data_IF_286971698948
#
_entry.id   IF_286971698948
#
_cell.length_a   1.000
_cell.length_b   1.000
_cell.length_c   1.000
_cell.angle_alpha   90.00
_cell.angle_beta   90.00
_cell.angle_gamma   90.00
#
_symmetry.space_group_name_H-M   'P 1'
#
loop_
_entity.id
_entity.type
_entity.pdbx_description
1 polymer ?
#
# COMPACT_ATOMS: atom_id res chain seq x y z
N UNK A 1 9.15 70.11 -8.18
CA UNK A 1 7.14 70.93 -8.06
C UNK A 1 7.24 69.40 -7.26
N UNK A 2 6.08 69.77 -5.97
CA UNK A 2 5.45 68.77 -5.64
C UNK A 2 5.53 67.39 -5.15
N UNK A 3 6.47 67.84 -3.67
CA UNK A 3 6.07 66.84 -2.41
C UNK A 3 5.14 67.71 -1.86
N UNK A 4 3.89 67.03 -1.73
CA UNK A 4 2.98 67.39 -0.34
C UNK A 4 1.74 66.55 -0.42
N UNK A 5 1.14 65.91 0.43
CA UNK A 5 1.29 65.79 1.44
C UNK A 5 0.26 63.93 1.84
N UNK A 6 1.12 63.56 2.16
CA UNK A 6 0.47 61.93 2.93
C UNK A 6 0.33 62.44 4.66
N UNK A 7 -1.13 62.77 4.67
CA UNK A 7 -1.68 62.97 5.91
C UNK A 7 -1.16 61.81 7.12
N UNK A 8 -0.25 62.59 8.39
CA UNK A 8 0.43 62.16 9.49
C UNK A 8 -0.58 61.09 10.00
N UNK A 9 -1.91 60.43 10.09
CA UNK A 9 -2.55 59.50 10.46
C UNK A 9 -2.46 58.45 9.78
N UNK A 10 -2.17 58.30 8.44
CA UNK A 10 -1.33 57.09 7.83
C UNK A 10 -0.57 56.07 7.99
N UNK A 11 0.47 57.04 8.54
CA UNK A 11 1.80 56.75 8.68
C UNK A 11 1.67 56.25 10.13
N UNK A 12 0.72 56.20 11.12
CA UNK A 12 0.92 55.87 12.40
C UNK A 12 0.31 54.22 12.44
N UNK A 13 -1.07 54.09 11.65
CA UNK A 13 -1.51 53.07 10.93
C UNK A 13 -0.64 51.72 10.36
N UNK A 14 0.30 52.06 9.55
CA UNK A 14 1.19 51.18 8.91
C UNK A 14 2.23 50.53 9.48
N UNK A 15 2.11 50.88 11.09
CA UNK A 15 3.41 50.10 11.77
C UNK A 15 3.32 49.69 12.76
N UNK A 16 1.65 49.06 13.19
CA UNK A 16 1.40 47.84 14.21
C UNK A 16 0.35 47.01 13.39
N UNK A 17 0.50 46.47 12.10
CA UNK A 17 0.16 44.84 12.02
C UNK A 17 1.31 44.47 10.79
N UNK A 18 2.03 43.90 11.17
CA UNK A 18 2.75 42.95 10.91
C UNK A 18 2.22 41.63 9.96
N UNK A 19 0.84 41.84 9.25
CA UNK A 19 0.56 40.82 8.38
C UNK A 19 1.26 41.09 6.57
N UNK A 20 2.08 39.98 6.40
CA UNK A 20 2.40 39.50 4.81
C UNK A 20 1.42 39.71 3.86
N UNK A 21 1.04 40.96 3.36
CA UNK A 21 0.84 40.56 2.50
C UNK A 21 1.00 40.02 0.94
N UNK A 22 1.49 39.03 0.71
CA UNK A 22 1.82 38.00 -0.18
C UNK A 22 1.58 36.61 0.16
N UNK A 23 -0.01 36.15 -0.28
CA UNK A 23 -0.54 35.27 -0.79
C UNK A 23 -1.75 35.56 -1.12
N UNK A 24 -2.56 36.61 -2.09
CA UNK A 24 -4.04 36.54 -2.40
C UNK A 24 -3.57 35.81 -3.74
N UNK A 25 -4.13 34.61 -3.98
CA UNK A 25 -4.36 33.87 -4.95
C UNK A 25 -5.42 33.13 -4.77
N UNK A 26 -6.47 33.39 -6.16
CA UNK A 26 -7.32 32.42 -6.36
C UNK A 26 -7.91 31.25 -5.64
N UNK A 27 -9.27 31.74 -4.70
CA UNK A 27 -10.38 30.87 -4.36
C UNK A 27 -10.78 30.34 -5.95
N UNK A 28 -10.28 28.94 -6.22
CA UNK A 28 -11.18 28.48 -7.20
C UNK A 28 -11.50 27.38 -6.56
N UNK A 29 -13.16 27.94 -6.39
CA UNK A 29 -14.15 26.93 -5.65
C UNK A 29 -14.86 25.67 -7.27
N UNK A 30 -13.33 24.87 -7.12
CA UNK A 30 -13.53 23.95 -7.76
C UNK A 30 -13.52 22.22 -6.85
N UNK A 31 -14.02 22.09 -5.93
CA UNK A 31 -14.20 20.90 -5.11
C UNK A 31 -13.79 19.76 -5.72
N UNK A 32 -12.62 19.57 -6.55
CA UNK A 32 -12.23 17.90 -6.82
C UNK A 32 -12.40 17.43 -5.73
N UNK A 33 -12.59 16.12 -5.61
CA UNK A 33 -13.03 15.27 -4.29
C UNK A 33 -11.57 14.41 -4.97
N UNK A 34 -10.68 14.98 -4.97
CA UNK A 34 -9.50 14.08 -5.30
C UNK A 34 -8.80 13.71 -3.83
N UNK A 35 -9.53 12.47 -3.81
CA UNK A 35 -9.00 11.62 -2.52
C UNK A 35 -7.58 11.34 -2.30
N UNK A 36 -6.95 12.09 -1.36
CA UNK A 36 -5.29 12.47 -0.69
C UNK A 36 -4.32 10.96 -1.88
N UNK A 37 -3.89 11.39 -2.64
CA UNK A 37 -2.90 10.50 -2.72
C UNK A 37 -1.99 10.21 -2.02
N UNK A 38 -2.08 9.05 -1.57
CA UNK A 38 -1.06 8.74 -0.42
C UNK A 38 -0.10 7.51 -1.48
N UNK A 39 1.04 8.05 -1.48
CA UNK A 39 2.44 7.01 -2.21
C UNK A 39 2.53 6.09 -1.17
N UNK A 40 2.50 4.48 -1.11
CA UNK A 40 3.29 3.29 -0.48
C UNK A 40 4.96 4.09 -0.27
N UNK A 41 5.38 3.52 0.90
CA UNK A 41 6.83 4.09 1.14
C UNK A 41 7.70 3.06 0.50
N UNK A 42 8.93 3.61 -0.18
CA UNK A 42 9.34 2.30 -0.89
C UNK A 42 9.84 1.24 -0.54
N UNK A 43 9.61 1.14 0.65
CA UNK A 43 10.32 0.13 2.20
C UNK A 43 9.01 -0.98 0.89
N UNK A 44 7.92 -0.83 1.58
CA UNK A 44 7.03 -1.93 0.84
C UNK A 44 7.03 -1.95 -0.52
N UNK A 45 7.36 -1.25 -1.69
CA UNK A 45 7.07 -0.73 -2.87
C UNK A 45 8.47 -1.34 -3.62
N UNK A 46 9.57 -1.52 -3.14
CA UNK A 46 10.60 -1.78 -3.78
C UNK A 46 10.57 -3.77 -3.61
N UNK A 47 10.04 -4.35 -2.64
CA UNK A 47 10.08 -5.84 -2.28
C UNK A 47 8.61 -6.35 -3.32
N UNK A 48 7.51 -5.43 -3.06
CA UNK A 48 6.74 -5.62 -3.99
C UNK A 48 7.20 -5.93 -5.74
N UNK A 49 7.70 -4.66 -6.22
CA UNK A 49 7.82 -5.00 -7.78
C UNK A 49 8.37 -5.83 -7.91
N UNK A 50 9.72 -6.22 -6.80
CA UNK A 50 10.75 -7.06 -7.53
C UNK A 50 10.10 -8.67 -7.48
N UNK A 51 9.36 -8.87 -6.29
CA UNK A 51 8.38 -10.25 -6.00
C UNK A 51 7.10 -9.83 -7.28
N UNK A 52 6.58 -9.30 -7.85
CA UNK A 52 6.10 -9.02 -8.91
C UNK A 52 6.82 -9.53 -10.62
N UNK A 53 8.11 -8.88 -10.15
CA UNK A 53 8.80 -9.32 -11.72
C UNK A 53 9.38 -10.94 -11.28
N UNK A 54 9.85 -11.23 -10.15
CA UNK A 54 9.78 -12.89 -9.80
C UNK A 54 9.02 -14.04 -10.20
N UNK A 55 7.31 -13.42 -10.25
CA UNK A 55 5.75 -13.86 -10.51
C UNK A 55 5.72 -13.85 -11.86
N UNK A 56 6.39 -12.70 -12.62
CA UNK A 56 6.10 -13.08 -14.00
C UNK A 56 7.20 -13.61 -14.63
N UNK A 57 8.29 -13.58 -14.18
CA UNK A 57 9.34 -14.77 -14.38
C UNK A 57 8.97 -15.96 -14.52
N UNK A 58 8.72 -16.61 -13.43
CA UNK A 58 7.97 -18.15 -12.96
C UNK A 58 7.17 -18.13 -13.72
N UNK A 59 5.89 -17.44 -13.93
CA UNK A 59 4.28 -17.91 -14.88
C UNK A 59 5.23 -18.14 -16.22
N UNK A 60 6.44 -17.32 -16.75
CA UNK A 60 6.68 -17.90 -17.90
C UNK A 60 7.55 -19.53 -17.96
N UNK A 61 8.10 -19.80 -16.74
CA UNK A 61 8.85 -20.99 -16.89
C UNK A 61 10.07 -20.56 -17.07
N UNK A 62 10.84 -19.02 -16.68
CA UNK A 62 12.04 -18.38 -17.10
C UNK A 62 12.72 -18.42 -15.35
N UNK A 63 12.10 -18.63 -14.32
CA UNK A 63 12.88 -17.92 -13.61
C UNK A 63 14.10 -19.37 -13.02
N UNK A 64 13.79 -20.46 -13.39
CA UNK A 64 14.48 -21.76 -12.92
C UNK A 64 15.92 -21.58 -13.76
N UNK A 65 15.52 -21.30 -15.33
CA UNK A 65 16.16 -21.53 -16.52
C UNK A 65 17.47 -20.61 -16.29
N UNK A 66 17.12 -18.90 -16.00
CA UNK A 66 18.08 -18.24 -15.53
C UNK A 66 19.13 -18.51 -14.88
N UNK A 67 19.36 -19.65 -14.00
CA UNK A 67 20.34 -20.02 -13.02
C UNK A 67 21.56 -20.67 -13.86
N UNK A 68 20.84 -21.36 -15.04
CA UNK A 68 21.26 -22.06 -15.80
C UNK A 68 22.16 -21.96 -17.60
N UNK A 69 21.47 -20.09 -17.54
CA UNK A 69 22.35 -19.48 -19.02
C UNK A 69 23.92 -19.10 -19.07
N UNK A 70 24.62 -19.75 -19.53
CA UNK A 70 25.81 -18.97 -19.78
C UNK A 70 26.33 -17.67 -20.85
N UNK A 71 25.00 -16.96 -21.31
CA UNK A 71 25.32 -16.06 -22.25
C UNK A 71 23.72 -15.39 -22.02
N UNK A 72 24.17 -14.11 -22.27
CA UNK A 72 23.09 -12.84 -21.73
C UNK A 72 22.26 -13.02 -22.98
N UNK A 73 20.78 -13.11 -22.69
CA UNK A 73 19.77 -12.95 -23.69
C UNK A 73 19.72 -11.32 -24.58
N UNK A 74 19.45 -12.02 -25.76
CA UNK A 74 19.57 -10.35 -26.57
C UNK A 74 18.33 -9.26 -25.83
N UNK A 75 19.07 -8.25 -26.52
CA UNK A 75 18.17 -7.23 -25.99
C UNK A 75 18.68 -6.76 -24.34
N UNK A 76 19.43 -7.52 -23.73
CA UNK A 76 20.06 -6.89 -22.38
C UNK A 76 20.55 -5.72 -22.23
N UNK A 77 20.45 -4.40 -21.21
CA UNK A 77 20.73 -3.58 -21.54
C UNK A 77 22.13 -3.27 -21.30
N UNK A 78 22.89 -2.59 -22.18
CA UNK A 78 24.35 -2.88 -21.52
C UNK A 78 24.98 -2.33 -20.06
N UNK A 79 24.07 -1.48 -19.40
CA UNK A 79 24.41 -1.31 -17.88
C UNK A 79 23.63 -2.90 -16.79
N UNK A 80 23.06 -3.80 -17.92
CA UNK A 80 23.32 -4.90 -17.06
C UNK A 80 23.91 -6.03 -17.21
N UNK A 81 24.29 -7.00 -16.36
CA UNK A 81 25.18 -8.28 -16.85
C UNK A 81 24.14 -9.34 -16.42
N UNK A 82 24.18 -10.69 -17.14
CA UNK A 82 23.94 -11.98 -16.95
C UNK A 82 24.11 -11.88 -15.56
N UNK A 83 25.32 -11.83 -14.93
CA UNK A 83 25.46 -12.16 -13.09
C UNK A 83 24.82 -11.63 -12.70
N UNK A 84 24.22 -9.98 -13.03
CA UNK A 84 23.14 -9.54 -12.15
C UNK A 84 21.84 -10.42 -12.14
N UNK A 85 21.69 -10.63 -13.25
CA UNK A 85 20.40 -11.08 -13.43
C UNK A 85 20.33 -12.63 -12.52
N UNK A 86 21.12 -13.44 -12.50
CA UNK A 86 21.47 -14.56 -11.38
C UNK A 86 21.71 -14.18 -10.77
N UNK A 87 22.23 -13.74 -10.07
CA UNK A 87 22.01 -13.03 -8.70
C UNK A 87 20.79 -12.67 -7.94
N UNK A 88 19.75 -11.43 -8.51
CA UNK A 88 18.69 -10.97 -8.35
C UNK A 88 17.70 -12.32 -8.07
N UNK A 89 17.72 -13.47 -9.14
CA UNK A 89 16.78 -14.86 -9.26
C UNK A 89 17.11 -15.48 -8.62
N UNK A 90 18.52 -15.78 -8.43
CA UNK A 90 18.98 -16.93 -7.30
C UNK A 90 18.17 -17.06 -6.10
N UNK A 91 18.05 -18.47 -5.64
CA UNK A 91 16.87 -19.11 -4.99
C UNK A 91 16.66 -18.52 -3.36
N UNK A 92 18.40 -18.45 -3.04
CA UNK A 92 18.55 -18.03 -2.13
C UNK A 92 18.54 -16.33 -1.37
N UNK A 93 18.86 -15.97 -2.64
CA UNK A 93 18.27 -14.06 -2.55
C UNK A 93 16.97 -14.20 -2.35
N UNK A 94 16.28 -14.75 -3.28
CA UNK A 94 14.66 -15.61 -3.31
C UNK A 94 14.03 -15.33 -1.63
N UNK A 95 14.89 -16.18 -1.20
CA UNK A 95 14.00 -16.67 0.75
C UNK A 95 14.90 -15.46 1.15
N UNK A 96 15.85 -15.03 1.12
CA UNK A 96 16.21 -13.45 2.10
C UNK A 96 15.27 -12.62 1.93
N UNK A 97 14.80 -12.27 0.35
CA UNK A 97 13.48 -11.31 0.01
C UNK A 97 12.03 -11.40 0.43
N UNK A 98 11.84 -12.89 0.65
CA UNK A 98 10.87 -13.20 1.18
C UNK A 98 10.81 -13.32 2.59
N UNK A 99 11.85 -13.67 3.52
CA UNK A 99 12.35 -13.31 4.93
C UNK A 99 12.26 -11.54 5.36
N UNK A 100 13.37 -10.89 4.05
CA UNK A 100 12.60 -9.04 4.61
C UNK A 100 11.66 -8.70 4.37
N UNK A 101 10.54 -9.19 2.84
CA UNK A 101 9.02 -8.53 3.57
C UNK A 101 7.98 -9.23 4.32
N UNK A 102 8.22 -10.35 4.47
CA UNK A 102 7.44 -10.43 6.02
C UNK A 102 7.72 -9.49 7.25
N UNK A 103 9.17 -9.39 7.44
CA UNK A 103 9.27 -8.33 8.35
C UNK A 103 8.97 -6.79 8.26
N UNK A 104 8.96 -6.41 6.95
CA UNK A 104 8.83 -4.90 6.56
C UNK A 104 7.03 -5.29 6.19
N UNK A 105 6.24 -6.03 6.49
CA UNK A 105 4.87 -6.26 6.30
C UNK A 105 4.67 -6.27 7.89
N UNK A 106 5.59 -6.92 8.92
CA UNK A 106 5.06 -6.87 10.29
C UNK A 106 4.83 -5.78 10.89
N UNK A 107 6.01 -5.11 10.53
CA UNK A 107 6.13 -3.76 11.03
C UNK A 107 5.59 -2.09 10.29
N UNK A 108 5.59 -2.89 8.86
CA UNK A 108 4.26 -1.68 8.24
C UNK A 108 2.62 -1.81 9.06
N UNK A 109 2.30 -3.04 9.30
CA UNK A 109 0.88 -3.30 10.00
C UNK A 109 0.54 -2.75 11.09
N UNK A 110 1.93 -2.84 11.77
CA UNK A 110 2.26 -2.52 13.55
C UNK A 110 2.08 -0.68 12.93
N UNK A 111 2.80 -0.21 12.32
CA UNK A 111 2.82 1.11 11.98
C UNK A 111 1.08 1.81 11.72
N UNK A 112 0.52 0.93 10.90
CA UNK A 112 -0.68 0.63 9.98
C UNK A 112 -1.67 1.04 11.77
N UNK A 113 -1.73 0.03 12.65
CA UNK A 113 -2.61 -0.06 13.82
C UNK A 113 -2.04 1.17 15.12
N UNK A 114 -1.20 1.41 15.07
CA UNK A 114 -0.76 2.53 16.03
C UNK A 114 -1.00 3.81 15.75
N UNK A 115 -0.92 4.27 14.30
CA UNK A 115 -1.71 5.32 13.43
C UNK A 115 -3.15 5.36 13.62
N UNK A 116 -4.01 4.06 13.45
CA UNK A 116 -5.64 3.88 13.64
C UNK A 116 -6.11 4.00 14.61
N UNK A 117 -5.14 3.62 15.75
CA UNK A 117 -5.58 4.06 17.03
C UNK A 117 -5.43 5.55 17.58
N UNK A 118 -4.63 6.17 17.23
CA UNK A 118 -4.31 7.45 17.40
C UNK A 118 -5.50 8.44 16.76
N UNK A 119 -5.98 8.16 15.69
CA UNK A 119 -7.39 8.36 14.81
C UNK A 119 -7.73 10.38 15.11
N UNK A 120 -6.75 10.81 14.98
CA UNK A 120 -7.35 12.54 15.20
C UNK A 120 -8.21 12.74 14.17
N UNK A 121 -7.78 12.49 13.14
CA UNK A 121 -8.27 12.97 11.36
C UNK A 121 -8.69 12.05 10.41
N UNK A 122 -9.44 12.45 10.14
CA UNK A 122 -9.80 11.59 8.80
C UNK A 122 -8.32 11.57 7.48
N UNK A 123 -7.34 12.34 7.46
CA UNK A 123 -6.29 11.97 6.92
C UNK A 123 -5.52 10.60 7.46
N UNK A 124 -5.21 10.79 8.77
CA UNK A 124 -4.93 9.20 9.72
C UNK A 124 -5.56 8.38 9.42
N UNK A 125 -6.78 7.91 8.99
CA UNK A 125 -7.74 6.74 8.86
C UNK A 125 -7.28 6.47 7.38
N UNK A 126 -7.32 7.54 6.18
CA UNK A 126 -6.99 7.19 5.17
C UNK A 126 -5.33 6.72 4.93
N UNK A 127 -4.03 7.46 5.72
CA UNK A 127 -2.79 7.20 5.87
C UNK A 127 -3.03 5.41 6.05
N UNK A 128 -3.33 5.00 7.33
CA UNK A 128 -3.54 3.63 8.07
C UNK A 128 -4.57 2.50 7.06
N UNK A 129 -5.13 3.43 5.75
CA UNK A 129 -5.97 2.19 5.16
C UNK A 129 -4.95 2.11 3.88
N UNK A 130 -4.13 3.16 3.33
CA UNK A 130 -2.96 3.00 2.43
C UNK A 130 -2.01 2.15 3.01
N UNK A 131 -1.34 2.04 4.34
CA UNK A 131 -0.88 1.65 4.70
C UNK A 131 -1.11 0.24 4.65
N UNK A 132 -2.48 -0.72 5.10
CA UNK A 132 -3.51 -1.63 5.26
C UNK A 132 -2.92 -2.40 3.72
N UNK A 133 -3.52 -1.87 2.93
CA UNK A 133 -3.58 -1.95 1.25
C UNK A 133 -1.81 -2.08 0.97
N UNK A 134 -1.42 -1.49 0.89
CA UNK A 134 0.25 -1.89 0.76
C UNK A 134 0.89 -3.31 1.38
N UNK A 135 0.47 -3.93 2.57
CA UNK A 135 0.59 -4.64 2.90
C UNK A 135 0.32 -5.66 2.13
N UNK A 136 -1.52 -5.73 2.12
CA UNK A 136 -1.68 -6.69 1.21
C UNK A 136 -1.56 -7.12 -0.04
N UNK A 137 -1.11 -6.18 -0.69
CA UNK A 137 -0.02 -5.91 -2.65
C UNK A 137 0.82 -6.76 -2.01
N UNK A 138 1.66 -6.63 -1.31
CA UNK A 138 3.05 -7.23 -0.71
C UNK A 138 2.81 -9.38 -0.45
N UNK A 139 2.01 -9.26 0.72
CA UNK A 139 1.40 -10.32 1.15
C UNK A 139 0.78 -11.62 -0.74
N UNK A 140 0.26 -10.55 -1.26
CA UNK A 140 -0.10 -11.35 -2.24
C UNK A 140 0.58 -11.52 -3.39
N UNK A 141 1.75 -10.60 -3.63
CA UNK A 141 2.53 -11.06 -4.18
C UNK A 141 3.38 -12.31 -4.07
N UNK A 142 3.74 -12.55 -2.92
CA UNK A 142 4.70 -13.47 -2.26
C UNK A 142 3.24 -15.04 -2.58
N UNK A 143 1.89 -14.64 -2.06
CA UNK A 143 1.54 -15.79 -2.41
C UNK A 143 1.48 -16.11 -3.45
N UNK A 144 1.57 -15.23 -5.10
CA UNK A 144 1.46 -15.62 -6.35
C UNK A 144 2.77 -15.89 -6.92
N UNK A 145 4.41 -15.73 -5.80
CA UNK A 145 5.23 -16.36 -6.02
C UNK A 145 5.30 -18.05 -5.87
N UNK A 146 4.67 -18.08 -4.86
CA UNK A 146 4.52 -19.70 -4.38
C UNK A 146 3.71 -20.07 -5.34
N UNK A 147 2.97 -20.50 -5.95
CA UNK A 147 1.76 -20.65 -7.20
C UNK A 147 2.66 -20.76 -8.23
N UNK A 148 3.03 -19.88 -8.20
CA UNK A 148 4.02 -19.32 -9.55
C UNK A 148 4.68 -20.64 -9.79
N UNK A 149 5.60 -21.04 -8.51
CA UNK A 149 6.97 -21.62 -8.67
C UNK A 149 6.53 -22.94 -8.14
N UNK A 150 4.45 -23.44 -8.03
CA UNK A 150 4.65 -24.32 -7.91
C UNK A 150 5.29 -25.25 -5.96
N UNK A 151 5.05 -24.16 -5.60
CA UNK A 151 5.60 -24.22 -3.82
C UNK A 151 6.38 -24.35 -4.00
N UNK A 152 7.86 -24.31 -4.48
CA UNK A 152 9.04 -23.87 -4.00
C UNK A 152 9.49 -23.38 -3.20
N UNK A 153 8.59 -22.24 -2.45
CA UNK A 153 9.15 -21.06 -1.38
C UNK A 153 7.93 -21.39 -0.77
N UNK A 154 6.90 -22.71 -0.37
CA UNK A 154 5.60 -22.63 0.25
C UNK A 154 6.31 -22.68 1.92
N UNK A 155 7.46 -23.19 2.36
CA UNK A 155 7.61 -22.80 3.92
C UNK A 155 8.08 -21.46 4.24
N UNK A 156 8.68 -20.60 3.45
CA UNK A 156 9.35 -19.27 3.53
C UNK A 156 8.01 -18.39 3.33
N UNK A 157 6.64 -18.46 2.67
CA UNK A 157 6.23 -17.54 2.22
C UNK A 157 5.09 -17.72 3.35
N UNK A 158 4.52 -18.97 4.34
CA UNK A 158 3.78 -18.88 5.16
C UNK A 158 3.49 -17.99 5.58
N UNK A 159 2.20 -17.65 5.90
CA UNK A 159 1.62 -16.82 6.89
C UNK A 159 1.29 -15.55 5.67
N UNK A 160 1.49 -15.57 4.48
CA UNK A 160 1.66 -14.37 3.27
C UNK A 160 -0.16 -14.16 3.05
N UNK A 161 -0.27 -15.77 3.00
CA UNK A 161 -2.27 -15.85 2.49
C UNK A 161 -2.94 -15.03 4.07
N UNK A 162 -2.63 -15.28 4.84
CA UNK A 162 -3.12 -14.87 6.20
C UNK A 162 -2.96 -13.59 6.74
N UNK A 163 -2.09 -12.88 5.85
CA UNK A 163 -1.54 -11.41 5.95
C UNK A 163 -2.58 -10.72 4.87
N UNK A 164 -2.79 -11.61 3.90
CA UNK A 164 -3.67 -10.61 2.90
C UNK A 164 -5.19 -10.66 3.75
N UNK A 165 -5.83 -11.54 3.98
CA UNK A 165 -7.20 -11.37 5.06
C UNK A 165 -7.29 -10.27 6.32
N UNK A 166 -6.46 -10.22 6.83
CA UNK A 166 -5.84 -9.23 7.78
C UNK A 166 -5.82 -7.83 7.23
N UNK A 167 -5.06 -7.86 6.58
CA UNK A 167 -4.61 -6.40 5.69
C UNK A 167 -6.02 -5.97 5.15
N UNK A 168 -6.37 -6.45 4.31
CA UNK A 168 -7.49 -6.31 3.42
C UNK A 168 -8.84 -6.01 4.56
N UNK A 169 -9.45 -7.04 5.48
CA UNK A 169 -10.02 -6.55 6.28
C UNK A 169 -9.79 -5.48 7.41
N UNK A 170 -8.74 -4.68 7.72
CA UNK A 170 -8.13 -3.53 7.98
C UNK A 170 -7.82 -2.62 7.42
N UNK A 171 -7.88 -2.48 5.98
CA UNK A 171 -8.25 -1.78 5.19
C UNK A 171 -9.76 -1.27 4.98
N UNK A 172 -10.56 -2.46 4.69
CA UNK A 172 -12.21 -2.27 5.16
C UNK A 172 -12.58 -1.61 5.83
N UNK A 173 -12.11 -2.11 7.37
CA UNK A 173 -12.48 -0.83 8.49
C UNK A 173 -12.28 0.55 8.24
N UNK A 174 -10.82 1.31 7.62
CA UNK A 174 -10.54 2.42 7.47
C UNK A 174 -11.49 3.17 6.87
N UNK A 175 -12.04 2.45 5.82
CA UNK A 175 -12.72 2.85 4.57
C UNK A 175 -14.02 3.36 5.21
N UNK A 176 -14.80 1.95 5.78
CA UNK A 176 -15.88 2.38 6.57
C UNK A 176 -15.91 3.37 7.92
N UNK A 177 -14.79 3.61 8.02
CA UNK A 177 -15.29 4.69 8.95
C UNK A 177 -15.13 5.98 8.34
N UNK A 178 -14.60 5.97 7.23
CA UNK A 178 -14.96 7.84 6.56
C UNK A 178 -15.93 7.22 5.32
N UNK A 179 -17.14 6.57 5.50
CA UNK A 179 -17.87 6.16 5.06
C UNK A 179 -17.83 6.20 3.12
N UNK A 180 -16.79 5.66 3.26
CA UNK A 180 -16.24 5.33 1.44
C UNK A 180 -16.89 3.53 1.76
N UNK A 181 -18.34 3.51 1.88
CA UNK A 181 -19.25 2.13 1.56
C UNK A 181 -18.20 1.40 0.02
N UNK A 182 -18.27 1.57 -1.04
CA UNK A 182 -18.09 1.13 -2.02
C UNK A 182 -16.63 0.71 -2.01
N UNK A 183 -15.98 1.40 -2.08
CA UNK A 183 -14.18 1.05 -1.30
C UNK A 183 -14.22 -0.55 -0.09
N UNK A 184 -14.66 0.15 1.06
CA UNK A 184 -15.04 -0.63 2.23
C UNK A 184 -15.44 -2.42 1.75
N UNK A 185 -16.85 -1.98 0.88
CA UNK A 185 -17.04 -3.31 0.69
C UNK A 185 -16.56 -4.49 -0.81
N UNK A 186 -15.68 -3.72 -1.38
CA UNK A 186 -14.85 -4.34 -2.37
C UNK A 186 -13.45 -4.96 -1.15
N UNK A 187 -13.25 -3.68 -0.64
CA UNK A 187 -11.74 -4.60 0.22
C UNK A 187 -12.35 -5.98 0.82
N UNK A 188 -13.81 -5.60 1.54
CA UNK A 188 -14.38 -6.63 2.85
C UNK A 188 -14.59 -7.98 1.99
N UNK A 189 -15.28 -7.48 0.68
CA UNK A 189 -15.58 -8.78 -0.34
C UNK A 189 -14.39 -9.73 -0.87
N UNK A 190 -12.96 -8.77 -0.78
CA UNK A 190 -11.61 -9.37 -1.17
C UNK A 190 -10.99 -10.12 -0.18
N UNK A 191 -11.06 -9.88 1.37
CA UNK A 191 -10.69 -10.77 2.15
C UNK A 191 -11.72 -11.73 2.94
N UNK A 192 -12.49 -11.45 2.43
CA UNK A 192 -14.13 -13.01 2.88
C UNK A 192 -13.39 -13.93 1.66
N UNK A 193 -13.07 -13.93 0.38
CA UNK A 193 -12.78 -14.07 -0.59
C UNK A 193 -11.06 -15.01 -0.56
N UNK A 194 -10.19 -14.20 -0.12
CA UNK A 194 -9.24 -14.67 -0.06
C UNK A 194 -9.55 -15.69 1.11
N UNK A 195 -9.96 -15.15 2.55
CA UNK A 195 -10.18 -16.36 3.43
C UNK A 195 -10.25 -18.07 3.12
N UNK A 196 -11.43 -18.06 1.58
CA UNK A 196 -12.02 -19.38 1.59
C UNK A 196 -11.03 -20.40 0.58
N UNK A 197 -9.82 -19.55 0.77
CA UNK A 197 -8.92 -20.58 0.26
C UNK A 197 -7.39 -20.70 1.21
N UNK A 198 -7.39 -20.62 2.34
CA UNK A 198 -6.14 -20.37 2.62
C UNK A 198 -6.36 -21.95 4.04
N UNK A 199 -4.63 -22.75 3.63
CA UNK A 199 -4.73 -23.31 3.94
C UNK A 199 -4.76 -23.85 5.68
N UNK A 200 -5.23 -24.72 6.85
CA UNK A 200 -5.09 -24.44 7.84
C UNK A 200 -3.55 -24.16 8.61
N UNK A 201 -3.41 -24.49 8.01
CA UNK A 201 -1.44 -24.44 8.73
C UNK A 201 -0.97 -22.93 8.43
N UNK A 202 -1.87 -22.02 7.92
CA UNK A 202 -1.90 -20.60 8.20
C UNK A 202 -2.15 -20.07 9.41
N UNK A 203 -2.85 -20.86 9.50
CA UNK A 203 -3.28 -20.62 10.98
C UNK A 203 -4.32 -19.11 11.12
N UNK A 204 -5.33 -19.14 10.09
CA UNK A 204 -6.25 -17.71 10.15
C UNK A 204 -7.59 -18.49 11.53
N UNK A 205 -7.83 -17.15 12.10
CA UNK A 205 -8.65 -17.62 13.57
C UNK A 205 -9.87 -16.85 12.51
N UNK A 206 -10.88 -17.78 13.01
CA UNK A 206 -12.33 -17.92 12.64
C UNK A 206 -12.88 -16.37 13.12
N UNK A 207 -12.57 -15.88 14.10
CA UNK A 207 -13.13 -14.47 14.50
C UNK A 207 -12.36 -13.26 13.15
N UNK A 208 -11.15 -13.38 12.49
CA UNK A 208 -11.05 -12.39 11.79
C UNK A 208 -11.56 -12.89 10.22
N UNK A 209 -12.35 -14.02 10.26
CA UNK A 209 -13.38 -13.81 8.86
C UNK A 209 -14.60 -13.51 9.46
N UNK A 210 -15.10 -13.74 10.68
CA UNK A 210 -16.52 -13.34 11.36
C UNK A 210 -16.37 -11.97 10.81
N UNK A 211 -15.42 -11.10 11.30
CA UNK A 211 -15.27 -9.73 11.38
C UNK A 211 -15.41 -9.03 9.93
N UNK A 212 -14.87 -9.74 9.20
CA UNK A 212 -14.79 -9.42 7.64
C UNK A 212 -15.90 -9.70 6.69
N UNK A 213 -16.85 -10.29 7.22
CA UNK A 213 -18.25 -10.83 7.05
C UNK A 213 -19.15 -9.92 7.43
N UNK A 214 -18.78 -9.13 9.00
CA UNK A 214 -19.73 -7.77 9.16
C UNK A 214 -19.58 -6.64 8.57
N UNK A 215 -17.92 -6.49 8.30
CA UNK A 215 -17.71 -5.25 7.51
C UNK A 215 -17.92 -5.03 6.02
N UNK A 216 -18.22 -6.69 5.54
CA UNK A 216 -19.25 -6.51 3.78
C UNK A 216 -20.67 -6.07 4.08
N UNK A 217 -21.39 -6.78 5.27
CA UNK A 217 -22.45 -6.66 5.44
C UNK A 217 -22.57 -5.02 5.81
N UNK A 218 -22.12 -4.10 6.82
CA UNK A 218 -22.54 -2.97 7.20
C UNK A 218 -21.81 -1.61 6.13
N UNK A 219 -20.49 -2.68 4.79
CA UNK A 219 -20.70 -1.70 3.68
C UNK A 219 -21.73 -1.52 2.77
N UNK A 220 -22.52 -2.92 2.68
CA UNK A 220 -23.82 -3.49 1.65
C UNK A 220 -24.98 -2.19 2.32
N UNK A 221 -24.96 -2.04 3.29
CA UNK A 221 -25.99 -1.63 4.57
C UNK A 221 -25.93 0.07 3.67
N UNK A 222 -24.60 0.56 4.35
CA UNK A 222 -24.23 1.88 3.67
C UNK A 222 -24.33 2.40 2.22
N UNK A 223 -24.64 1.13 1.58
CA UNK A 223 -23.98 1.27 -0.04
C UNK A 223 -26.02 1.75 -0.30
N UNK A 224 -26.60 1.16 0.15
CA UNK A 224 -28.60 1.07 -0.15
C UNK A 224 -28.45 2.35 0.48
N UNK A 225 -28.32 3.00 1.40
CA UNK A 225 -28.88 4.12 1.94
C UNK A 225 -27.89 5.59 1.25
N UNK A 226 -27.54 5.24 0.46
CA UNK A 226 -26.97 6.94 -0.71
C UNK A 226 -27.80 6.98 -2.22
#
# INVERSE_FOLDING_TARGET
MDEALASPELRAFMHESGENVSDLFFTDETASSATPFAIASQRILGPTTLVRLLVVLAQRNALDTIQTLRKAPNGLSSATSLAQVQQITHPDVIRRLIKISHKRMAERMEHGRKRSKENKTGHDVNFACTVFMSVAELAAALAALDTHTGGMYTAEIRGARRQIVVALGNAAQMALSLRHYQRSYSLALAAVAAAENIPEEEGLESEVVEKNKRRLHLAGVGLQRR
#
